data_IF_373076681787
#
_entry.id   IF_373076681787
#
_cell.length_a   1.000
_cell.length_b   1.000
_cell.length_c   1.000
_cell.angle_alpha   90.00
_cell.angle_beta   90.00
_cell.angle_gamma   90.00
#
_symmetry.space_group_name_H-M   'P 1'
#
loop_
_entity.id
_entity.type
_entity.pdbx_description
1 polymer ?
#
# COMPACT_ATOMS: atom_id res chain seq x y z
N UNK A 1 42.73 68.31 54.61
CA UNK A 1 40.99 68.43 53.93
C UNK A 1 40.98 67.44 52.68
N UNK A 2 40.33 66.11 53.47
CA UNK A 2 40.08 64.63 52.71
C UNK A 2 38.96 65.21 52.37
N UNK A 3 38.50 65.22 51.02
CA UNK A 3 37.15 64.85 50.21
C UNK A 3 37.50 63.36 49.30
N UNK A 4 35.94 62.89 50.14
CA UNK A 4 35.60 61.27 49.72
C UNK A 4 34.76 61.56 48.19
N UNK A 5 35.38 61.06 47.26
CA UNK A 5 34.47 60.96 45.74
C UNK A 5 33.52 59.60 45.88
N UNK A 6 32.17 59.75 45.93
CA UNK A 6 31.02 58.75 46.45
C UNK A 6 30.78 58.06 44.62
N UNK A 7 31.08 56.89 44.39
CA UNK A 7 30.39 56.30 43.42
C UNK A 7 29.32 55.87 43.35
N UNK A 8 28.82 55.87 42.33
CA UNK A 8 27.18 55.66 41.87
C UNK A 8 27.16 54.79 40.92
N UNK A 9 26.79 53.27 41.25
CA UNK A 9 26.57 52.49 40.47
C UNK A 9 25.45 52.10 40.36
N UNK A 10 25.01 52.45 38.92
CA UNK A 10 23.60 52.34 38.13
C UNK A 10 23.36 50.96 37.61
N UNK A 11 22.49 50.59 38.35
CA UNK A 11 22.07 48.94 38.21
C UNK A 11 21.18 49.24 37.08
N UNK A 12 21.41 48.39 35.82
CA UNK A 12 20.93 48.04 34.22
C UNK A 12 19.87 46.67 34.90
N UNK A 13 18.42 47.10 35.14
CA UNK A 13 17.83 45.96 35.12
C UNK A 13 17.15 45.71 34.16
N UNK A 14 17.96 44.60 33.12
CA UNK A 14 17.33 44.06 31.44
C UNK A 14 16.18 43.43 31.56
N UNK A 15 14.92 43.93 31.44
CA UNK A 15 13.70 43.04 31.39
C UNK A 15 13.34 41.91 30.64
N UNK A 16 14.07 40.94 30.84
CA UNK A 16 13.60 39.67 30.08
C UNK A 16 11.85 39.51 29.60
N UNK A 17 11.51 40.49 28.80
CA UNK A 17 10.33 40.19 28.15
C UNK A 17 10.28 38.71 28.01
N UNK A 18 9.76 37.72 29.36
CA UNK A 18 9.23 36.14 28.14
C UNK A 18 8.33 36.67 27.65
N UNK A 19 8.30 36.22 26.35
CA UNK A 19 7.14 36.15 25.42
C UNK A 19 6.12 34.69 25.72
N UNK A 20 4.96 34.82 25.93
CA UNK A 20 4.27 33.32 26.21
C UNK A 20 4.37 32.71 24.40
N UNK A 21 4.96 32.06 24.76
CA UNK A 21 5.30 30.90 23.27
C UNK A 21 3.61 30.64 23.39
N UNK A 22 3.58 31.44 21.82
CA UNK A 22 2.19 31.16 21.44
C UNK A 22 1.54 29.17 20.93
N UNK A 23 1.05 28.71 22.04
CA UNK A 23 0.48 27.51 21.85
C UNK A 23 -0.17 27.16 20.67
N UNK A 24 0.71 27.36 19.79
CA UNK A 24 -0.01 26.77 18.51
C UNK A 24 -0.98 25.76 18.58
N UNK A 25 -2.45 26.54 18.62
CA UNK A 25 -3.48 25.49 18.51
C UNK A 25 -3.12 24.21 17.74
N UNK A 26 -3.64 22.92 18.45
CA UNK A 26 -3.22 22.18 16.97
C UNK A 26 -4.30 22.05 15.39
N UNK A 27 -3.84 22.08 14.53
CA UNK A 27 -4.14 22.93 12.97
C UNK A 27 -5.62 21.76 13.42
N UNK A 28 -6.73 21.94 13.11
CA UNK A 28 -8.16 21.73 12.97
C UNK A 28 -7.24 20.20 11.68
N UNK A 29 -7.57 19.27 12.26
CA UNK A 29 -7.75 18.09 11.23
C UNK A 29 -8.14 18.89 9.76
N UNK A 30 -7.95 18.71 8.56
CA UNK A 30 -8.54 18.99 7.42
C UNK A 30 -9.59 17.56 7.25
N UNK A 31 -10.81 17.80 7.35
CA UNK A 31 -11.57 16.62 7.49
C UNK A 31 -12.03 16.68 6.31
N UNK A 32 -11.74 15.58 5.45
CA UNK A 32 -12.35 15.29 4.48
C UNK A 32 -13.49 15.31 4.09
N UNK A 33 -14.26 16.39 2.97
CA UNK A 33 -15.66 16.73 2.64
C UNK A 33 -16.01 15.23 0.96
N UNK A 34 -15.00 15.09 0.46
CA UNK A 34 -15.20 14.55 -0.66
C UNK A 34 -14.21 13.69 -0.78
N UNK A 35 -14.98 12.27 -0.22
CA UNK A 35 -14.08 10.87 -0.50
C UNK A 35 -13.99 10.26 -1.83
N UNK A 36 -13.07 10.15 -2.34
CA UNK A 36 -12.99 8.80 -3.28
C UNK A 36 -13.33 8.14 -3.00
N UNK A 37 -14.60 7.28 -3.82
CA UNK A 37 -15.35 5.92 -3.11
C UNK A 37 -14.21 4.81 -3.90
N UNK A 38 -13.61 3.67 -3.10
CA UNK A 38 -13.10 2.98 -3.72
C UNK A 38 -13.92 1.70 -3.36
N UNK A 39 -13.83 1.07 -5.07
CA UNK A 39 -14.95 -0.05 -4.95
C UNK A 39 -15.13 -1.61 -5.44
N UNK A 40 -15.48 -2.45 -5.28
CA UNK A 40 -15.23 -3.83 -5.47
C UNK A 40 -14.75 -3.95 -7.33
N UNK A 41 -13.78 -5.15 -7.56
CA UNK A 41 -14.11 -4.54 -9.24
C UNK A 41 -15.24 -5.27 -10.03
N UNK A 42 -15.81 -6.35 -9.25
CA UNK A 42 -17.53 -6.51 -10.29
C UNK A 42 -18.28 -5.67 -10.16
N UNK A 43 -18.55 -4.53 -9.45
CA UNK A 43 -19.72 -3.79 -9.50
C UNK A 43 -18.99 -2.95 -10.27
N UNK A 44 -17.89 -2.76 -10.76
CA UNK A 44 -17.63 -1.47 -12.27
C UNK A 44 -18.13 -1.64 -13.28
N UNK A 45 -18.71 -0.68 -13.79
CA UNK A 45 -18.86 -0.76 -15.19
C UNK A 45 -18.21 -1.13 -16.32
N UNK A 46 -17.89 -1.88 -17.15
CA UNK A 46 -16.40 -2.32 -18.42
C UNK A 46 -16.29 -1.02 -18.97
N UNK A 47 -16.52 0.28 -19.07
CA UNK A 47 -15.81 1.57 -19.44
C UNK A 47 -15.12 1.72 -18.16
N UNK A 48 -15.13 1.38 -16.62
CA UNK A 48 -13.99 1.74 -15.65
C UNK A 48 -12.98 1.03 -15.66
N UNK A 49 -13.77 -0.45 -15.69
CA UNK A 49 -12.91 -1.65 -16.04
C UNK A 49 -11.32 -0.78 -16.89
N UNK A 50 -11.84 -1.02 -18.55
CA UNK A 50 -11.15 -0.49 -19.30
C UNK A 50 -10.38 1.04 -19.13
N UNK A 51 -10.76 1.65 -18.65
CA UNK A 51 -10.17 2.81 -18.20
C UNK A 51 -8.75 2.50 -17.46
N UNK A 52 -9.28 1.77 -16.22
CA UNK A 52 -7.84 1.49 -15.57
C UNK A 52 -7.05 0.32 -15.95
N UNK A 53 -7.32 -0.40 -17.20
CA UNK A 53 -6.07 -1.06 -17.95
C UNK A 53 -5.58 -0.05 -18.60
N UNK A 54 -6.42 0.61 -19.27
CA UNK A 54 -6.02 1.56 -20.00
C UNK A 54 -4.67 2.70 -19.10
N UNK A 55 -5.03 2.91 -18.36
CA UNK A 55 -4.41 3.89 -17.57
C UNK A 55 -3.09 3.57 -17.07
N UNK A 56 -3.12 1.97 -16.33
CA UNK A 56 -1.92 0.96 -15.89
C UNK A 56 -1.12 1.00 -17.40
N UNK A 57 -1.76 0.60 -18.23
CA UNK A 57 -0.67 0.41 -19.49
C UNK A 57 0.50 1.85 -20.00
N UNK A 58 -0.66 3.32 -19.79
CA UNK A 58 -0.16 4.60 -20.10
C UNK A 58 1.47 4.85 -19.39
N UNK A 59 1.42 4.03 -18.07
CA UNK A 59 2.81 4.29 -16.75
C UNK A 59 3.84 3.63 -17.37
N UNK A 60 3.76 2.49 -18.69
CA UNK A 60 4.55 2.04 -18.87
C UNK A 60 5.52 3.09 -20.23
N UNK A 61 4.68 4.43 -20.73
CA UNK A 61 5.23 5.59 -21.42
C UNK A 61 5.47 7.15 -20.76
N UNK A 62 5.93 6.28 -19.15
CA UNK A 62 6.24 7.76 -18.50
C UNK A 62 7.88 7.20 -17.72
N UNK A 63 9.08 8.17 -18.01
CA UNK A 63 9.98 8.18 -17.67
C UNK A 63 10.05 7.90 -15.97
N UNK A 64 10.77 6.97 -15.84
CA UNK A 64 10.88 6.48 -14.21
C UNK A 64 11.77 7.82 -13.51
N UNK A 65 11.05 7.92 -12.13
CA UNK A 65 11.36 9.42 -11.58
C UNK A 65 12.52 8.99 -10.20
N UNK A 66 12.76 7.38 -10.11
CA UNK A 66 13.08 7.03 -8.99
C UNK A 66 14.59 7.08 -9.34
N UNK A 67 15.66 7.30 -8.22
CA UNK A 67 17.44 6.95 -8.45
C UNK A 67 17.52 5.50 -8.80
N UNK A 68 17.40 4.99 -10.04
CA UNK A 68 17.90 3.88 -10.15
C UNK A 68 19.38 2.80 -10.79
N UNK A 69 20.06 3.94 -11.26
CA UNK A 69 21.08 3.56 -12.18
C UNK A 69 20.89 3.28 -13.64
N UNK A 70 19.89 3.43 -14.00
CA UNK A 70 19.23 2.58 -15.51
C UNK A 70 18.59 1.65 -15.11
N UNK A 71 17.99 0.98 -14.28
CA UNK A 71 17.88 -0.76 -13.84
C UNK A 71 15.74 -0.28 -14.25
N UNK A 72 15.10 0.58 -13.19
CA UNK A 72 14.31 0.89 -13.67
C UNK A 72 13.63 2.15 -14.72
N UNK A 73 12.92 1.90 -16.33
CA UNK A 73 13.00 2.51 -17.14
C UNK A 73 12.06 3.54 -17.17
N UNK A 74 10.66 3.10 -16.66
CA UNK A 74 9.61 3.60 -16.71
C UNK A 74 9.24 3.89 -15.57
N UNK A 75 7.92 4.96 -15.31
CA UNK A 75 7.35 5.00 -13.75
C UNK A 75 6.13 3.80 -13.80
N UNK A 76 6.33 2.68 -14.37
CA UNK A 76 5.84 1.60 -14.56
C UNK A 76 6.35 0.56 -13.23
N UNK A 77 7.75 0.71 -13.88
CA UNK A 77 8.94 -0.25 -13.29
C UNK A 77 8.97 0.07 -11.83
N UNK A 78 9.41 1.54 -11.85
CA UNK A 78 9.59 2.70 -10.05
C UNK A 78 8.67 1.39 -9.41
N UNK A 79 7.34 1.15 -9.54
CA UNK A 79 6.47 0.65 -8.30
C UNK A 79 7.31 -0.56 -7.95
N UNK A 80 7.79 -1.50 -8.98
CA UNK A 80 8.44 -2.99 -8.52
C UNK A 80 9.71 -2.37 -8.04
N UNK A 81 10.80 -1.58 -8.70
CA UNK A 81 11.84 -1.36 -8.58
C UNK A 81 12.03 -0.74 -6.55
N UNK A 82 10.73 0.16 -5.95
CA UNK A 82 10.89 0.49 -4.80
C UNK A 82 10.52 -0.62 -4.20
N UNK A 83 9.61 -1.64 -4.04
CA UNK A 83 9.08 -2.46 -3.03
C UNK A 83 9.87 -3.70 -3.10
N UNK A 84 10.75 -3.78 -4.18
CA UNK A 84 12.10 -5.07 -4.27
C UNK A 84 12.85 -4.38 -3.39
N UNK A 85 13.38 -3.12 -3.45
CA UNK A 85 14.38 -3.04 -3.08
C UNK A 85 14.47 -2.10 -1.10
N UNK A 86 13.26 -1.84 -0.54
CA UNK A 86 12.92 -1.64 0.42
C UNK A 86 12.03 -2.98 1.18
N UNK A 87 11.97 -3.95 0.55
CA UNK A 87 11.21 -5.43 0.84
C UNK A 87 11.46 -5.31 2.92
N UNK A 88 12.45 -5.81 3.11
CA UNK A 88 12.96 -6.23 4.38
C UNK A 88 12.25 -4.97 5.55
N UNK A 89 12.06 -3.47 5.15
CA UNK A 89 11.23 -2.68 5.80
C UNK A 89 10.16 -2.33 5.73
N UNK A 90 9.05 -3.09 4.80
CA UNK A 90 7.96 -2.63 4.25
C UNK A 90 6.83 -4.05 4.91
N UNK A 91 8.00 -5.48 4.86
CA UNK A 91 6.85 -7.09 5.16
C UNK A 91 7.11 -7.53 6.37
N UNK A 92 6.29 -7.85 7.04
CA UNK A 92 7.06 -8.44 8.27
C UNK A 92 7.27 -7.30 9.20
N UNK A 93 6.87 -6.12 8.95
CA UNK A 93 7.18 -5.04 9.84
C UNK A 93 5.61 -4.35 10.33
N UNK A 94 5.88 -3.27 11.44
CA UNK A 94 4.54 -2.58 11.82
C UNK A 94 4.43 -1.55 10.41
N UNK A 95 5.19 -1.27 10.04
CA UNK A 95 5.26 0.08 8.58
C UNK A 95 4.08 -1.17 7.84
N UNK A 96 4.04 -2.03 7.60
CA UNK A 96 3.32 -2.92 5.93
C UNK A 96 1.88 -2.30 5.99
N UNK A 97 1.11 -1.86 6.48
CA UNK A 97 -0.17 -1.31 6.33
C UNK A 97 -0.27 0.27 5.99
N UNK A 98 0.48 1.25 6.83
CA UNK A 98 0.74 2.53 6.42
C UNK A 98 1.62 2.82 5.38
N UNK A 99 2.52 1.88 4.70
CA UNK A 99 3.13 1.74 3.91
C UNK A 99 2.52 1.77 2.45
N UNK A 100 1.73 0.47 2.42
CA UNK A 100 1.42 -0.41 0.93
C UNK A 100 -0.08 0.93 1.17
N UNK A 101 -0.81 1.30 1.66
CA UNK A 101 -1.57 2.75 1.71
C UNK A 101 -1.10 3.81 1.23
N UNK A 102 -0.51 4.53 1.61
CA UNK A 102 0.52 5.64 0.49
C UNK A 102 0.94 4.76 -0.67
N UNK A 103 1.42 3.97 -0.46
CA UNK A 103 1.81 3.30 -2.04
C UNK A 103 0.47 3.04 -3.04
N UNK A 104 -0.64 2.94 -2.44
CA UNK A 104 -2.10 2.63 -3.43
C UNK A 104 -2.16 4.35 -3.72
N UNK A 105 -2.15 5.07 -2.73
CA UNK A 105 -2.82 6.42 -3.14
C UNK A 105 -1.50 7.21 -3.86
N UNK A 106 -0.16 6.96 -4.41
CA UNK A 106 0.88 7.25 -5.08
C UNK A 106 0.10 6.50 -6.88
N UNK A 107 -0.27 5.40 -6.73
CA UNK A 107 -0.70 4.68 -7.56
C UNK A 107 -1.90 5.44 -8.03
N UNK A 108 -2.83 5.41 -7.25
CA UNK A 108 -3.95 6.45 -7.57
C UNK A 108 -3.89 7.90 -8.58
N UNK A 109 -2.72 8.90 -7.93
CA UNK A 109 -1.97 9.94 -8.72
C UNK A 109 -1.97 9.98 -10.01
N UNK A 110 -0.98 8.83 -9.85
CA UNK A 110 0.08 8.68 -11.24
C UNK A 110 -0.90 7.95 -12.31
N UNK A 111 -2.41 7.08 -11.80
CA UNK A 111 -3.25 6.44 -12.69
C UNK A 111 -4.47 7.49 -13.49
N UNK A 112 -4.54 8.63 -12.49
CA UNK A 112 -5.16 9.94 -12.85
C UNK A 112 -4.55 11.06 -14.04
N UNK A 113 -3.55 11.30 -13.53
CA UNK A 113 -2.54 11.51 -14.68
C UNK A 113 -2.96 11.18 -16.45
N UNK A 114 -2.85 9.45 -15.73
CA UNK A 114 -3.30 8.49 -17.38
C UNK A 114 -4.67 8.35 -17.37
N UNK A 115 -5.45 9.39 -17.02
CA UNK A 115 -6.85 9.42 -17.20
C UNK A 115 -7.72 8.47 -16.73
N UNK A 116 -7.41 7.98 -15.13
CA UNK A 116 -8.28 7.00 -14.43
C UNK A 116 -8.46 7.60 -13.05
N UNK A 117 -9.84 8.61 -12.79
CA UNK A 117 -9.60 9.54 -11.55
C UNK A 117 -10.61 8.79 -10.85
N UNK A 118 -11.06 7.49 -10.72
CA UNK A 118 -11.72 6.49 -9.78
C UNK A 118 -10.68 6.66 -8.61
N UNK A 119 -11.33 5.75 -7.54
CA UNK A 119 -10.54 5.35 -6.93
C UNK A 119 -9.71 3.81 -7.28
N UNK A 120 -8.82 3.74 -6.89
CA UNK A 120 -8.24 2.09 -7.28
C UNK A 120 -9.75 1.02 -6.61
N UNK A 121 -10.02 0.20 -7.58
CA UNK A 121 -10.96 -1.33 -7.13
C UNK A 121 -10.55 -1.54 -6.27
N UNK A 122 -11.27 -2.49 -5.12
CA UNK A 122 -10.83 -3.92 -4.54
C UNK A 122 -11.15 -4.91 -5.03
N UNK A 123 -10.27 -6.14 -4.86
CA UNK A 123 -10.29 -7.81 -5.22
C UNK A 123 -10.68 -8.18 -3.69
N UNK A 124 -12.43 -8.46 -3.34
CA UNK A 124 -12.46 -9.01 -2.34
C UNK A 124 -12.60 -10.83 -2.63
N UNK A 125 -11.63 -11.35 -2.51
CA UNK A 125 -11.22 -12.86 -2.44
C UNK A 125 -12.03 -13.86 -1.61
N UNK A 126 -12.55 -13.25 -0.52
CA UNK A 126 -13.54 -14.07 0.17
C UNK A 126 -14.26 -15.14 -0.96
N UNK A 127 -14.78 -14.12 -1.87
CA UNK A 127 -15.92 -14.56 -2.99
C UNK A 127 -15.79 -15.72 -3.84
N UNK A 128 -14.47 -15.86 -3.62
CA UNK A 128 -13.73 -17.00 -4.65
C UNK A 128 -13.30 -18.13 -3.47
N UNK A 129 -13.40 -17.88 -2.56
CA UNK A 129 -12.13 -18.78 -1.03
C UNK A 129 -13.17 -20.47 -0.86
N UNK A 130 -14.21 -20.96 -1.80
CA UNK A 130 -15.00 -22.00 -1.38
C UNK A 130 -14.14 -23.16 -2.42
N UNK A 131 -13.44 -23.17 -3.41
CA UNK A 131 -12.55 -24.23 -3.87
C UNK A 131 -10.88 -23.53 -4.71
N UNK A 132 -10.53 -24.44 -5.02
CA UNK A 132 -9.41 -24.14 -6.17
C UNK A 132 -10.14 -23.81 -7.29
N UNK A 133 -11.36 -24.70 -7.51
CA UNK A 133 -12.03 -24.26 -8.84
C UNK A 133 -11.97 -22.99 -8.83
N UNK A 134 -12.83 -22.68 -7.87
CA UNK A 134 -13.87 -21.20 -7.36
C UNK A 134 -12.57 -20.06 -7.60
N UNK A 135 -11.25 -20.32 -7.01
CA UNK A 135 -10.32 -19.36 -6.97
C UNK A 135 -10.10 -19.43 -9.02
N UNK A 136 -9.35 -20.37 -9.77
CA UNK A 136 -9.25 -20.35 -10.79
C UNK A 136 -10.40 -19.76 -12.18
N UNK A 137 -11.16 -19.86 -11.28
CA UNK A 137 -12.94 -18.87 -12.08
C UNK A 137 -12.80 -18.23 -11.57
N UNK A 138 -12.38 -17.23 -11.11
CA UNK A 138 -12.71 -16.31 -10.47
C UNK A 138 -12.86 -15.29 -11.28
N UNK A 139 -14.30 -14.29 -11.44
CA UNK A 139 -14.41 -13.15 -12.62
C UNK A 139 -13.17 -11.99 -12.72
N UNK A 140 -12.32 -11.77 -11.54
CA UNK A 140 -11.22 -11.33 -11.78
C UNK A 140 -9.76 -11.83 -12.81
N UNK A 141 -9.60 -13.04 -13.04
CA UNK A 141 -9.12 -13.57 -13.85
C UNK A 141 -10.31 -13.81 -15.35
N UNK A 142 -11.24 -13.10 -15.68
CA UNK A 142 -11.76 -13.33 -16.87
C UNK A 142 -11.17 -12.51 -17.83
N UNK A 143 -11.02 -12.64 -19.08
CA UNK A 143 -10.01 -12.30 -20.15
C UNK A 143 -10.74 -10.53 -20.35
N UNK A 144 -12.20 -10.58 -20.46
CA UNK A 144 -12.83 -9.31 -21.02
C UNK A 144 -12.98 -8.19 -19.99
N UNK A 145 -13.29 -9.17 -18.93
CA UNK A 145 -14.11 -8.07 -17.51
C UNK A 145 -13.19 -7.84 -16.28
N UNK A 146 -11.89 -8.92 -16.45
CA UNK A 146 -10.79 -9.24 -15.22
C UNK A 146 -9.25 -8.94 -16.11
N UNK A 147 -8.68 -9.75 -15.46
CA UNK A 147 -6.93 -9.30 -15.41
C UNK A 147 -6.45 -10.14 -16.73
N UNK A 148 -7.05 -11.22 -16.90
CA UNK A 148 -6.95 -12.02 -17.79
C UNK A 148 -6.28 -13.48 -17.05
N UNK A 149 -6.21 -14.75 -17.43
CA UNK A 149 -6.09 -16.18 -16.57
C UNK A 149 -4.49 -16.51 -16.18
N UNK A 150 -4.55 -17.42 -16.06
CA UNK A 150 -2.65 -17.67 -15.85
C UNK A 150 -1.68 -17.62 -17.18
N UNK A 151 -0.72 -18.45 -17.00
CA UNK A 151 0.20 -17.98 -18.63
C UNK A 151 0.63 -19.17 -18.94
N UNK A 152 0.51 -19.27 -20.41
CA UNK A 152 0.55 -20.66 -21.06
C UNK A 152 1.96 -20.96 -21.55
N UNK A 153 2.46 -21.98 -21.65
CA UNK A 153 1.91 -23.44 -20.76
C UNK A 153 1.60 -23.20 -19.16
N UNK A 154 0.60 -23.95 -18.87
CA UNK A 154 0.74 -23.53 -17.68
C UNK A 154 1.75 -24.20 -16.52
N UNK A 155 2.72 -23.48 -16.01
CA UNK A 155 3.59 -23.89 -15.32
C UNK A 155 3.60 -23.94 -13.58
N UNK A 156 4.57 -24.11 -13.23
CA UNK A 156 4.86 -23.75 -11.82
C UNK A 156 5.62 -22.67 -10.95
N UNK A 157 5.67 -22.56 -9.77
CA UNK A 157 6.22 -21.43 -8.97
C UNK A 157 7.82 -21.54 -9.75
N UNK A 158 8.77 -22.37 -10.23
CA UNK A 158 9.69 -21.96 -11.10
C UNK A 158 9.41 -22.24 -12.02
N UNK A 159 8.60 -21.79 -13.25
CA UNK A 159 8.40 -22.08 -14.52
C UNK A 159 7.18 -21.01 -14.98
N UNK A 160 7.05 -20.25 -13.98
CA UNK A 160 5.53 -19.69 -14.13
C UNK A 160 5.89 -18.81 -16.17
N UNK A 161 4.69 -19.20 -16.75
CA UNK A 161 4.38 -18.71 -17.69
C UNK A 161 4.50 -16.95 -18.86
N UNK A 162 4.36 -17.00 -19.62
CA UNK A 162 3.27 -15.26 -20.18
C UNK A 162 2.02 -15.43 -19.82
N UNK A 163 1.18 -14.53 -19.75
CA UNK A 163 0.06 -14.33 -19.73
C UNK A 163 -0.36 -13.73 -21.41
N UNK A 164 -1.01 -14.82 -21.96
CA UNK A 164 -1.36 -15.12 -23.39
C UNK A 164 -3.06 -14.48 -23.67
N UNK A 165 -3.57 -13.95 -22.58
CA UNK A 165 -5.31 -13.52 -22.74
C UNK A 165 -5.15 -12.29 -21.70
N UNK A 166 -6.23 -11.56 -22.31
CA UNK A 166 -6.81 -10.27 -21.91
C UNK A 166 -6.09 -9.21 -21.61
N UNK A 167 -6.37 -7.96 -20.82
CA UNK A 167 -6.04 -6.82 -21.06
C UNK A 167 -4.01 -6.43 -21.19
N UNK A 168 -3.58 -7.41 -20.58
CA UNK A 168 -2.13 -7.41 -19.87
C UNK A 168 -1.73 -8.48 -20.88
N UNK A 169 -2.33 -9.51 -21.66
CA UNK A 169 -1.25 -10.05 -23.13
C UNK A 169 0.01 -9.04 -23.91
N UNK A 170 0.86 -10.20 -23.65
CA UNK A 170 2.11 -9.61 -24.14
C UNK A 170 2.87 -8.54 -23.59
N UNK A 171 2.11 -8.60 -22.19
CA UNK A 171 2.67 -6.85 -21.27
C UNK A 171 4.32 -7.50 -20.99
N UNK A 172 5.13 -6.57 -21.24
CA UNK A 172 6.69 -6.66 -20.94
C UNK A 172 6.97 -5.58 -19.98
N UNK A 173 8.09 -5.95 -18.76
CA UNK A 173 7.93 -5.07 -18.18
C UNK A 173 9.38 -5.68 -18.13
N UNK A 174 10.47 -4.62 -17.69
CA UNK A 174 11.67 -4.06 -17.35
C UNK A 174 12.79 -4.60 -16.08
N UNK A 175 11.90 -4.60 -15.28
CA UNK A 175 12.42 -5.48 -14.08
C UNK A 175 12.19 -6.66 -13.03
N UNK A 176 13.10 -7.59 -12.61
CA UNK A 176 14.20 -6.88 -12.28
C UNK A 176 15.34 -7.21 -13.74
N UNK A 177 14.72 -8.16 -14.60
CA UNK A 177 15.13 -8.11 -16.01
C UNK A 177 14.22 -7.93 -16.95
N UNK A 178 14.06 -8.04 -18.15
CA UNK A 178 13.25 -7.90 -19.29
C UNK A 178 12.89 -9.35 -19.36
N UNK A 179 11.14 -9.06 -19.12
CA UNK A 179 10.38 -10.55 -19.59
C UNK A 179 9.00 -9.94 -19.41
N UNK A 180 8.39 -11.49 -20.49
CA UNK A 180 6.54 -11.03 -20.60
C UNK A 180 6.31 -10.98 -19.09
N UNK A 181 5.43 -10.14 -18.64
CA UNK A 181 4.35 -10.64 -17.15
C UNK A 181 4.27 -12.11 -16.99
N UNK A 182 4.30 -12.80 -15.73
CA UNK A 182 4.19 -14.02 -15.74
C UNK A 182 3.01 -14.74 -14.59
N UNK A 183 2.21 -15.78 -14.87
CA UNK A 183 1.34 -15.97 -14.13
C UNK A 183 1.63 -17.42 -13.99
N UNK A 184 1.17 -18.25 -12.61
CA UNK A 184 1.52 -19.57 -12.91
C UNK A 184 0.27 -20.26 -11.16
N UNK A 185 -1.34 -20.24 -11.65
CA UNK A 185 -1.87 -20.84 -10.24
C UNK A 185 -1.17 -21.60 -9.59
N UNK A 186 -1.15 -21.38 -8.57
CA UNK A 186 -0.16 -22.52 -7.35
C UNK A 186 -0.84 -22.31 -6.39
N UNK A 187 -1.94 -23.49 -6.53
CA UNK A 187 -2.96 -23.92 -4.84
C UNK A 187 -2.87 -25.21 -4.23
N UNK A 188 -2.59 -25.31 -3.28
CA UNK A 188 -3.06 -26.80 -2.61
C UNK A 188 -4.59 -26.87 -2.26
N UNK A 189 -4.97 -27.79 -2.23
CA UNK A 189 -6.55 -27.70 -2.02
C UNK A 189 -7.40 -26.81 -0.76
N UNK A 190 -6.24 -27.05 0.11
CA UNK A 190 -6.67 -26.41 1.71
C UNK A 190 -6.50 -25.12 1.30
N UNK A 191 -5.46 -24.50 0.29
CA UNK A 191 -5.01 -22.45 0.38
C UNK A 191 -6.63 -21.84 0.80
N UNK A 192 -7.56 -21.98 -0.43
CA UNK A 192 -8.86 -21.02 -0.42
C UNK A 192 -9.03 -20.72 1.06
N UNK A 193 -9.16 -21.58 2.19
CA UNK A 193 -9.66 -21.65 3.57
C UNK A 193 -8.62 -20.50 4.23
N UNK A 194 -7.40 -19.70 3.37
CA UNK A 194 -6.87 -18.96 4.20
C UNK A 194 -7.61 -17.64 3.72
N UNK A 195 -8.06 -17.73 3.03
CA UNK A 195 -8.85 -16.17 2.70
C UNK A 195 -10.57 -16.21 2.51
N UNK A 196 -11.20 -17.37 3.44
CA UNK A 196 -12.91 -17.34 3.68
C UNK A 196 -12.78 -16.18 4.58
N UNK A 197 -14.03 -16.03 4.29
CA UNK A 197 -14.42 -14.82 5.41
C UNK A 197 -14.72 -15.28 6.46
N UNK A 198 -15.03 -16.92 7.09
CA UNK A 198 -15.07 -17.06 8.59
C UNK A 198 -13.28 -16.59 9.12
N UNK A 199 -12.35 -16.86 8.12
CA UNK A 199 -10.67 -16.47 8.46
C UNK A 199 -10.82 -14.73 8.67
N UNK A 200 -11.32 -14.80 7.41
CA UNK A 200 -11.28 -12.82 7.70
C UNK A 200 -12.08 -12.61 8.73
N UNK A 201 -12.95 -12.81 9.26
CA UNK A 201 -14.18 -12.45 10.23
C UNK A 201 -12.87 -12.96 11.64
N UNK A 202 -12.47 -13.88 11.62
CA UNK A 202 -11.64 -14.19 13.24
C UNK A 202 -10.44 -12.83 13.11
N UNK A 203 -9.44 -12.80 11.95
CA UNK A 203 -8.39 -11.48 11.58
C UNK A 203 -8.86 -10.17 12.35
N UNK A 204 -10.39 -10.17 11.98
CA UNK A 204 -11.01 -8.54 12.08
C UNK A 204 -11.31 -8.43 13.82
N UNK A 205 -11.32 -9.66 14.49
CA UNK A 205 -11.69 -9.42 15.82
C UNK A 205 -10.31 -9.85 16.65
N UNK A 206 -9.29 -9.58 16.17
CA UNK A 206 -8.07 -9.47 17.29
C UNK A 206 -8.13 -7.65 17.65
N UNK A 207 -7.44 -7.93 19.02
CA UNK A 207 -7.97 -6.54 19.85
C UNK A 207 -7.09 -5.65 19.61
N UNK A 208 -5.83 -5.57 18.98
CA UNK A 208 -4.27 -4.90 19.04
C UNK A 208 -4.22 -4.69 17.59
N UNK A 209 -3.31 -4.15 17.06
CA UNK A 209 -2.61 -3.65 15.97
C UNK A 209 -1.94 -5.00 15.27
N UNK A 210 -0.30 -5.33 16.27
CA UNK A 210 0.33 -6.40 16.01
C UNK A 210 -0.53 -7.68 15.54
N UNK A 211 -1.62 -7.97 16.57
CA UNK A 211 -2.13 -9.31 16.08
C UNK A 211 -3.35 -9.16 15.07
N UNK A 212 -3.27 -8.16 14.58
CA UNK A 212 -4.11 -7.84 13.21
C UNK A 212 -3.23 -7.96 12.50
N UNK A 213 -2.38 -7.35 12.23
CA UNK A 213 -1.62 -7.48 11.50
C UNK A 213 -0.69 -8.65 11.05
N UNK A 214 0.22 -9.16 11.87
CA UNK A 214 0.88 -10.24 11.56
C UNK A 214 -0.37 -11.40 11.06
N UNK A 215 -1.16 -11.70 11.33
CA UNK A 215 -2.28 -12.63 11.36
C UNK A 215 -2.53 -12.16 9.41
N UNK A 216 -2.96 -11.02 9.38
CA UNK A 216 -3.80 -10.30 7.94
C UNK A 216 -2.46 -10.51 6.79
N UNK A 217 -1.30 -10.42 6.97
CA UNK A 217 -0.43 -10.22 6.48
C UNK A 217 0.30 -11.38 5.90
N UNK A 218 0.33 -12.60 6.78
CA UNK A 218 0.43 -13.85 6.96
C UNK A 218 0.14 -14.91 6.52
N UNK A 219 -1.44 -14.60 6.57
CA UNK A 219 -3.15 -15.75 5.92
C UNK A 219 -3.70 -15.15 4.66
N UNK A 220 -4.37 -14.14 4.64
CA UNK A 220 -5.03 -13.82 3.30
C UNK A 220 -3.90 -13.32 2.30
N UNK A 221 -2.91 -12.32 2.82
CA UNK A 221 -2.35 -11.23 1.81
C UNK A 221 -0.53 -12.64 1.19
N UNK A 222 -0.57 -13.27 2.08
CA UNK A 222 0.69 -14.09 1.62
C UNK A 222 0.29 -15.26 0.80
N UNK A 223 -1.08 -15.54 0.71
CA UNK A 223 -1.66 -16.61 0.12
C UNK A 223 -2.26 -16.74 -0.88
N UNK A 224 -2.50 -14.97 -1.21
CA UNK A 224 -3.17 -14.44 -2.42
C UNK A 224 -1.77 -14.62 -3.11
N UNK A 225 -1.06 -13.72 -3.08
CA UNK A 225 0.28 -13.80 -3.55
C UNK A 225 0.50 -15.27 -4.26
N UNK A 226 1.05 -16.07 -3.51
CA UNK A 226 0.78 -17.59 -3.49
C UNK A 226 0.01 -18.14 -4.68
N UNK A 227 -1.47 -17.71 -4.19
CA UNK A 227 -2.02 -18.74 -5.30
C UNK A 227 -1.66 -17.99 -6.49
N UNK A 228 -1.92 -16.78 -7.26
CA UNK A 228 -1.77 -16.41 -8.61
C UNK A 228 -0.03 -16.79 -8.87
N UNK A 229 0.68 -16.98 -8.05
CA UNK A 229 1.87 -17.33 -8.18
C UNK A 229 2.58 -16.18 -9.40
N UNK A 230 3.31 -16.77 -10.36
CA UNK A 230 4.62 -15.76 -11.57
C UNK A 230 4.79 -14.64 -10.16
N UNK A 231 5.66 -13.20 -11.66
CA UNK A 231 4.94 -12.40 -10.92
C UNK A 231 4.81 -11.74 -9.25
N UNK A 232 3.62 -11.76 -9.51
CA UNK A 232 2.87 -11.57 -8.45
C UNK A 232 3.14 -12.16 -6.93
N UNK A 233 4.11 -13.45 -7.19
CA UNK A 233 4.70 -13.77 -5.71
C UNK A 233 5.67 -13.73 -5.42
N UNK A 234 6.67 -12.67 -6.49
CA UNK A 234 8.03 -12.20 -6.12
C UNK A 234 7.96 -10.87 -5.64
N UNK A 235 9.21 -10.62 -4.84
CA UNK A 235 9.41 -9.16 -4.55
C UNK A 235 9.47 -8.37 -5.46
N UNK A 236 9.38 -8.03 -6.72
CA UNK A 236 8.84 -7.66 -7.91
C UNK A 236 7.52 -7.29 -7.89
N UNK A 237 6.22 -8.10 -7.25
CA UNK A 237 4.84 -8.36 -7.37
C UNK A 237 4.23 -7.29 -7.63
N UNK A 238 4.67 -5.98 -8.01
CA UNK A 238 4.11 -4.62 -8.45
C UNK A 238 4.10 -4.86 -9.82
N UNK A 239 5.03 -5.59 -10.35
CA UNK A 239 4.92 -6.12 -12.11
C UNK A 239 3.33 -6.21 -12.53
N UNK A 240 3.09 -7.29 -11.83
CA UNK A 240 1.65 -7.45 -12.14
C UNK A 240 0.52 -6.57 -11.77
N UNK A 241 -0.66 -6.34 -12.28
CA UNK A 241 -1.81 -5.10 -12.07
C UNK A 241 -2.17 -5.42 -10.98
N UNK A 242 -2.75 -6.86 -10.82
CA UNK A 242 -3.62 -7.40 -9.94
C UNK A 242 -3.02 -6.78 -8.03
N UNK A 243 -1.77 -6.30 -8.24
CA UNK A 243 -1.36 -5.99 -7.27
C UNK A 243 -1.85 -5.15 -6.38
N UNK A 244 -1.90 -4.07 -6.60
CA UNK A 244 -2.94 -2.83 -6.32
C UNK A 244 -4.48 -3.13 -6.39
N UNK A 245 -5.27 -4.06 -6.86
CA UNK A 245 -6.17 -4.24 -6.25
C UNK A 245 -6.27 -4.99 -5.33
N UNK A 246 -5.11 -6.03 -5.37
CA UNK A 246 -4.79 -6.88 -4.03
C UNK A 246 -4.67 -6.01 -2.86
N UNK A 247 -3.50 -5.11 -2.82
CA UNK A 247 -3.49 -4.35 -1.65
C UNK A 247 -4.53 -3.24 -0.95
N UNK A 248 -5.53 -3.14 -2.38
CA UNK A 248 -6.80 -2.22 -1.68
C UNK A 248 -7.60 -3.32 -1.09
N UNK A 249 -7.65 -4.08 -1.26
CA UNK A 249 -8.99 -5.06 -0.42
C UNK A 249 -7.66 -5.14 0.76
N UNK A 250 -6.43 -5.46 0.96
CA UNK A 250 -5.97 -5.48 1.98
C UNK A 250 -5.99 -4.04 3.32
N UNK A 251 -6.07 -2.86 2.58
CA UNK A 251 -6.46 -1.57 2.99
C UNK A 251 -7.08 -1.37 3.34
N UNK A 252 -8.13 -1.83 2.61
CA UNK A 252 -9.40 -2.13 3.18
C UNK A 252 -10.53 -2.96 4.41
N UNK A 253 -9.42 -4.15 4.79
CA UNK A 253 -9.55 -4.60 5.98
C UNK A 253 -8.88 -4.11 6.70
N UNK A 254 -7.89 -2.96 7.18
CA UNK A 254 -7.07 -2.21 8.05
C UNK A 254 -8.40 -1.36 8.29
N UNK A 255 -8.68 -0.75 7.06
CA UNK A 255 -9.66 0.64 7.33
C UNK A 255 -10.77 0.01 8.28
N UNK A 256 -11.78 -0.96 7.70
CA UNK A 256 -12.83 -1.60 8.98
C UNK A 256 -12.51 -1.95 10.16
N UNK A 257 -11.29 -2.49 10.23
CA UNK A 257 -11.17 -2.85 11.38
C UNK A 257 -10.37 -1.63 12.67
N UNK A 258 -10.30 -0.18 11.95
CA UNK A 258 -9.57 0.77 12.41
C UNK A 258 -11.36 1.07 12.89
N UNK A 259 -12.04 1.12 11.82
CA UNK A 259 -13.59 1.64 12.12
C UNK A 259 -14.24 1.14 13.11
N UNK A 260 -14.02 -0.09 13.40
CA UNK A 260 -14.67 -0.66 14.82
C UNK A 260 -14.22 0.08 16.37
N UNK A 261 -13.19 0.77 16.44
CA UNK A 261 -12.43 1.46 17.21
C UNK A 261 -11.58 2.38 17.55
N UNK A 262 -12.61 4.03 17.40
CA UNK A 262 -11.45 5.28 17.36
C UNK A 262 -10.12 5.15 18.06
N UNK A 263 -10.04 4.09 18.88
CA UNK A 263 -8.37 4.38 19.53
C UNK A 263 -7.55 3.58 18.78
N UNK A 264 -7.67 2.50 17.73
CA UNK A 264 -7.17 2.13 16.47
C UNK A 264 -6.58 2.89 15.80
N UNK A 265 -7.11 3.96 15.73
CA UNK A 265 -6.02 5.19 14.24
C UNK A 265 -5.13 5.68 14.83
N UNK A 266 -4.77 5.14 16.53
CA UNK A 266 -3.40 5.18 16.89
C UNK A 266 -2.77 3.66 17.83
N UNK A 267 -3.60 3.03 17.27
CA UNK A 267 -2.89 1.04 17.78
C UNK A 267 -1.78 1.10 16.70
N UNK A 268 -0.61 0.89 16.70
CA UNK A 268 0.17 0.93 16.34
C UNK A 268 1.74 0.43 17.01
N UNK A 269 2.57 -0.54 16.29
CA UNK A 269 3.21 -1.35 17.10
C UNK A 269 3.86 -2.32 16.39
N UNK A 270 5.35 -3.11 17.03
CA UNK A 270 5.54 -4.17 16.36
C UNK A 270 7.42 -3.79 15.80
N UNK A 271 8.09 -4.96 15.26
CA UNK A 271 9.52 -4.09 14.73
C UNK A 271 9.24 -3.36 13.24
N UNK A 272 10.27 -3.08 13.01
CA UNK A 272 10.81 -1.78 12.16
C UNK A 272 11.70 -1.92 11.09
N UNK A 273 11.78 -3.47 11.09
CA UNK A 273 13.05 -4.10 10.27
C UNK A 273 12.40 -5.74 10.41
N UNK A 274 12.76 -6.78 9.06
CA UNK A 274 12.21 -7.83 9.10
C UNK A 274 12.94 -8.69 9.88
N UNK A 275 12.35 -9.85 10.62
CA UNK A 275 13.24 -10.87 11.32
C UNK A 275 14.14 -10.07 12.80
N UNK A 276 13.08 -9.12 13.31
CA UNK A 276 13.83 -8.57 14.58
C UNK A 276 12.05 -8.80 15.52
N UNK A 277 11.81 -8.92 16.64
CA UNK A 277 11.42 -9.28 16.79
C UNK A 277 11.07 -7.97 18.41
N UNK A 278 11.59 -7.39 18.43
CA UNK A 278 11.65 -6.41 19.56
C UNK A 278 10.35 -4.81 19.00
N UNK A 279 9.81 -4.42 20.15
CA UNK A 279 8.51 -3.64 19.49
C UNK A 279 9.24 -1.83 19.43
N UNK A 280 9.80 -1.91 18.61
CA UNK A 280 10.53 -0.51 18.44
C UNK A 280 10.00 0.68 17.81
N UNK A 281 8.76 0.15 16.80
CA UNK A 281 7.94 1.34 16.01
C UNK A 281 7.28 2.15 16.71
N UNK A 282 7.13 3.29 15.74
CA UNK A 282 6.40 4.98 16.64
C UNK A 282 6.01 5.19 15.26
N UNK A 283 4.64 5.52 15.68
CA UNK A 283 4.01 7.07 15.15
C UNK A 283 4.85 8.07 14.26
N UNK A 284 5.61 8.16 14.70
CA UNK A 284 6.94 9.32 14.23
C UNK A 284 7.89 8.71 13.00
N UNK A 285 7.61 7.33 13.13
CA UNK A 285 8.42 6.74 12.33
C UNK A 285 8.42 7.38 11.10
N UNK A 286 9.60 7.87 9.68
CA UNK A 286 9.54 8.27 8.66
C UNK A 286 9.44 7.20 8.33
N UNK A 287 8.44 6.81 7.20
CA UNK A 287 8.30 5.52 5.91
C UNK A 287 9.32 5.96 4.70
N UNK A 288 10.16 5.60 3.99
CA UNK A 288 10.57 5.45 2.80
C UNK A 288 10.04 5.33 1.45
N UNK A 289 9.88 6.30 0.15
CA UNK A 289 9.42 5.72 -0.98
C UNK A 289 10.68 6.12 -2.08
N UNK A 290 11.67 6.05 -1.38
CA UNK A 290 12.87 5.84 -2.57
C UNK A 290 13.15 7.16 -3.87
N UNK A 291 12.12 8.55 -3.64
CA UNK A 291 11.57 9.16 -4.68
C UNK A 291 10.86 9.15 -5.45
N UNK A 292 9.85 7.94 -5.30
CA UNK A 292 8.39 7.53 -5.93
C UNK A 292 7.75 8.99 -5.49
N UNK A 293 7.56 8.95 -4.26
CA UNK A 293 7.11 10.17 -3.29
C UNK A 293 7.61 10.56 -2.33
N UNK A 294 7.06 11.78 -1.59
CA UNK A 294 7.64 12.19 -0.47
C UNK A 294 7.96 10.74 0.43
N UNK A 295 8.17 11.18 1.58
CA UNK A 295 8.21 10.40 2.76
C UNK A 295 7.68 11.02 3.56
N UNK A 296 6.75 10.23 4.33
CA UNK A 296 5.75 10.39 5.37
C UNK A 296 6.10 10.04 6.73
N UNK A 297 5.81 10.51 7.79
CA UNK A 297 5.39 9.68 9.32
C UNK A 297 3.88 8.77 9.04
N UNK A 298 4.30 7.83 10.03
CA UNK A 298 3.49 6.75 10.23
C UNK A 298 2.02 7.27 10.47
N UNK A 299 1.99 8.43 11.16
CA UNK A 299 0.89 8.72 11.99
C UNK A 299 -0.28 9.80 11.12
N UNK A 300 0.57 9.97 9.82
CA UNK A 300 -0.25 11.06 8.25
C UNK A 300 -1.00 9.80 7.51
N UNK A 301 -0.72 8.56 7.64
CA UNK A 301 -1.14 7.42 6.99
C UNK A 301 -2.69 6.88 7.83
N UNK A 302 -2.33 7.14 9.53
CA UNK A 302 -3.58 6.45 9.61
C UNK A 302 -4.61 6.42 9.52
N UNK A 303 -5.33 7.37 9.20
CA UNK A 303 -6.52 7.62 8.87
C UNK A 303 -6.73 7.82 6.91
N UNK A 304 -7.76 7.49 6.42
CA UNK A 304 -8.26 7.59 5.19
C UNK A 304 -8.96 8.67 5.04
N UNK A 305 -9.63 9.23 6.22
CA UNK A 305 -10.29 10.96 6.32
C UNK A 305 -9.62 12.06 6.64
N UNK A 306 -8.59 12.07 7.29
CA UNK A 306 -7.18 12.96 7.43
C UNK A 306 -6.12 13.20 7.38
N UNK A 307 -5.19 14.10 7.19
CA UNK A 307 -3.67 14.53 6.85
C UNK A 307 -3.79 14.42 5.19
N UNK A 308 -4.51 14.96 4.60
CA UNK A 308 -4.54 15.08 3.37
C UNK A 308 -4.81 13.51 2.72
N UNK A 309 -5.12 12.30 3.60
CA UNK A 309 -5.86 11.58 3.03
C UNK A 309 -7.55 11.70 2.64
N UNK A 310 -8.45 10.92 1.64
CA UNK A 310 -9.75 11.52 1.83
C UNK A 310 -10.45 10.76 0.43
N UNK A 311 -10.59 9.44 1.01
CA UNK A 311 -11.38 8.31 0.74
C UNK A 311 -11.91 7.34 1.54
N UNK A 312 -12.73 6.39 0.80
CA UNK A 312 -13.15 5.19 1.77
C UNK A 312 -13.60 4.32 0.89
N UNK A 313 -13.97 3.10 1.87
CA UNK A 313 -14.50 1.62 0.88
C UNK A 313 -16.03 2.25 0.64
N UNK A 314 -15.98 1.34 -0.18
CA UNK A 314 -18.06 1.24 -0.01
C UNK A 314 -18.15 -0.37 0.56
#
# INVERSE_FOLDING_TARGET
MFSTTRHVMLFWTALLLVLPGALSAPAKRTECENPIVRREWSTLSQDKRDAFHKATKCLQNKTSIVESDGVSKTLYDDYSFVHFTINQTIHKVAAFYPWHRYYLLIRERDLSECGYSDGIPYWDWTRDAGSVSDFKNSPIFDPDTGFGGTGYPEGDNSTASCVENGPYAGLQVNFPEPHCLRRSFNLTSQMPGNWSSSVVKKIMDYPDYISFWNNSERIPHDNIHRAVGGDLRRQYSPNEPLFFVHHAQVDRMWTLWQGRNKTRLSDYGGNTVQNVTVDTASLDDTMKYMGLAEDRPVESLMDTLSNGLCYKYE
#
